data_IF_936338902063
#
_entry.id   IF_936338902063
#
_cell.length_a   1.000
_cell.length_b   1.000
_cell.length_c   1.000
_cell.angle_alpha   90.00
_cell.angle_beta   90.00
_cell.angle_gamma   90.00
#
_symmetry.space_group_name_H-M   'P 1'
#
loop_
_entity.id
_entity.type
_entity.pdbx_description
1 polymer ?
#
# COMPACT_ATOMS: atom_id res chain seq x y z
N UNK A 1 18.16 21.57 16.51
CA UNK A 1 16.54 21.99 16.66
C UNK A 1 15.90 20.34 17.69
N UNK A 2 14.95 20.89 18.37
CA UNK A 2 14.44 20.36 19.04
C UNK A 2 13.35 19.36 18.12
N UNK A 3 13.31 17.78 18.45
CA UNK A 3 12.93 16.76 18.39
C UNK A 3 11.12 17.24 18.33
N UNK A 4 10.31 17.66 17.71
CA UNK A 4 8.97 17.80 17.58
C UNK A 4 8.51 16.42 17.28
N UNK A 5 8.72 15.62 17.98
CA UNK A 5 7.14 14.22 17.80
C UNK A 5 5.91 14.88 17.55
N UNK A 6 5.83 15.17 16.39
CA UNK A 6 4.36 15.81 15.90
C UNK A 6 3.54 14.79 16.04
N UNK A 7 2.44 15.45 16.59
CA UNK A 7 1.19 14.39 17.25
C UNK A 7 0.16 13.79 16.26
N UNK A 8 0.78 14.07 14.43
CA UNK A 8 0.50 13.33 13.38
C UNK A 8 0.14 12.04 13.05
N UNK A 9 1.31 11.24 14.33
CA UNK A 9 1.57 9.87 14.69
C UNK A 9 0.18 8.97 14.81
N UNK A 10 -0.46 9.95 15.52
CA UNK A 10 -1.83 9.60 16.28
C UNK A 10 -2.71 9.25 15.02
N UNK A 11 -3.25 10.03 14.15
CA UNK A 11 -3.75 9.91 12.62
C UNK A 11 -3.88 8.34 12.31
N UNK A 12 -2.41 7.81 12.62
CA UNK A 12 -2.61 6.23 12.19
C UNK A 12 -4.34 5.57 13.01
N UNK A 13 -4.81 6.27 13.92
CA UNK A 13 -5.96 5.22 14.64
C UNK A 13 -7.15 5.78 13.45
N UNK A 14 -7.16 6.98 12.50
CA UNK A 14 -8.23 7.36 11.56
C UNK A 14 -7.84 6.37 9.99
N UNK A 15 -7.29 5.23 9.88
CA UNK A 15 -7.07 4.61 8.73
C UNK A 15 -8.09 3.84 8.95
N UNK A 16 -9.11 4.04 7.86
CA UNK A 16 -10.60 3.52 7.18
C UNK A 16 -10.68 1.90 7.73
N UNK A 17 -9.17 1.21 6.49
CA UNK A 17 -9.44 -0.15 7.03
C UNK A 17 -7.70 -0.63 7.73
N UNK A 18 -8.18 -1.36 8.84
CA UNK A 18 -6.18 -2.44 8.99
C UNK A 18 -6.29 -3.47 7.78
N UNK A 19 -5.10 -3.15 7.74
CA UNK A 19 -4.64 -4.35 7.22
C UNK A 19 -4.69 -5.35 7.08
N UNK A 20 -5.22 -6.57 7.86
CA UNK A 20 -6.51 -7.67 7.80
C UNK A 20 -7.32 -7.87 6.68
N UNK A 21 -8.45 -6.35 7.06
CA UNK A 21 -9.24 -6.14 6.76
C UNK A 21 -9.47 -5.95 5.56
N UNK A 22 -8.44 -4.95 4.87
CA UNK A 22 -7.82 -4.35 3.36
C UNK A 22 -7.65 -5.99 2.77
N UNK A 23 -7.33 -6.89 3.01
CA UNK A 23 -6.84 -8.45 2.47
C UNK A 23 -7.65 -9.01 2.33
N UNK A 24 -8.78 -8.88 3.41
CA UNK A 24 -10.39 -9.72 3.00
C UNK A 24 -10.94 -9.00 2.01
N UNK A 25 -11.18 -7.38 1.68
CA UNK A 25 -11.69 -7.14 0.94
C UNK A 25 -11.64 -7.38 -0.35
N UNK A 26 -9.89 -7.00 -0.83
CA UNK A 26 -9.66 -6.98 -1.81
C UNK A 26 -9.51 -8.49 -2.42
N UNK A 27 -9.85 -9.51 -1.45
CA UNK A 27 -9.73 -10.90 -2.20
C UNK A 27 -11.15 -11.42 -2.64
N UNK A 28 -12.03 -10.97 -1.62
CA UNK A 28 -13.49 -10.87 -1.97
C UNK A 28 -13.63 -10.16 -3.14
N UNK A 29 -13.86 -8.94 -3.38
CA UNK A 29 -13.91 -8.29 -4.43
C UNK A 29 -13.23 -9.10 -5.99
N UNK A 30 -12.14 -9.74 -5.71
CA UNK A 30 -11.54 -10.33 -6.75
C UNK A 30 -12.11 -11.54 -6.87
N UNK A 31 -12.29 -12.14 -5.91
CA UNK A 31 -13.43 -13.71 -6.36
C UNK A 31 -14.83 -13.16 -6.71
N UNK A 32 -15.32 -11.71 -6.63
CA UNK A 32 -16.66 -11.69 -7.26
C UNK A 32 -16.55 -11.59 -8.23
N UNK A 33 -14.97 -11.03 -9.08
CA UNK A 33 -15.30 -10.74 -10.29
C UNK A 33 -15.39 -11.52 -11.15
N UNK A 34 -14.61 -13.06 -10.58
CA UNK A 34 -14.74 -14.31 -11.66
C UNK A 34 -15.98 -15.34 -11.06
N UNK A 35 -16.67 -14.48 -10.30
CA UNK A 35 -18.55 -15.69 -9.39
C UNK A 35 -18.99 -14.94 -8.71
N UNK A 36 -19.97 -14.53 -8.73
CA UNK A 36 -21.09 -14.04 -8.00
C UNK A 36 -21.47 -15.04 -6.48
N UNK A 37 -21.73 -16.09 -6.99
CA UNK A 37 -21.61 -17.32 -5.75
C UNK A 37 -20.92 -17.47 -4.85
N UNK A 38 -19.76 -16.43 -4.64
CA UNK A 38 -19.11 -16.57 -3.98
C UNK A 38 -19.51 -16.92 -1.71
N UNK A 39 -18.55 -18.01 -1.20
CA UNK A 39 -18.70 -18.43 0.12
C UNK A 39 -17.64 -18.44 0.62
N UNK A 40 -18.00 -18.13 1.95
CA UNK A 40 -16.71 -18.29 3.04
C UNK A 40 -15.82 -19.31 3.00
N UNK A 41 -15.90 -20.35 2.64
CA UNK A 41 -14.85 -21.50 2.24
C UNK A 41 -13.81 -21.56 0.95
N UNK A 42 -14.41 -20.47 -0.03
CA UNK A 42 -13.70 -20.02 -1.38
C UNK A 42 -12.71 -19.23 -0.76
N UNK A 43 -13.20 -18.26 0.12
CA UNK A 43 -12.66 -16.97 0.67
C UNK A 43 -11.44 -17.74 1.67
N UNK A 44 -11.61 -18.59 2.46
CA UNK A 44 -10.88 -19.52 3.30
C UNK A 44 -9.84 -20.19 2.61
N UNK A 45 -10.31 -20.50 1.44
CA UNK A 45 -8.99 -21.32 0.62
C UNK A 45 -8.25 -20.70 0.32
N UNK A 46 -8.37 -19.27 -0.32
CA UNK A 46 -7.77 -18.22 -1.25
C UNK A 46 -6.46 -17.52 -0.20
N UNK A 47 -7.12 -17.31 0.56
CA UNK A 47 -6.72 -16.87 1.60
C UNK A 47 -5.29 -17.48 2.56
N UNK A 48 -6.06 -19.20 1.98
CA UNK A 48 -5.13 -20.23 2.93
C UNK A 48 -5.05 -20.11 4.68
N UNK A 49 -6.47 -19.94 5.00
CA UNK A 49 -6.66 -19.53 6.58
C UNK A 49 -7.45 -20.56 6.69
N UNK A 50 -7.91 -20.89 8.16
CA UNK A 50 -9.28 -21.20 8.39
C UNK A 50 -10.49 -20.94 8.28
N UNK A 51 -11.69 -21.57 7.89
CA UNK A 51 -13.07 -21.13 8.06
C UNK A 51 -13.63 -20.87 9.29
N UNK A 52 -13.02 -20.26 10.18
CA UNK A 52 -13.47 -20.30 11.45
C UNK A 52 -13.01 -18.69 12.18
N UNK A 53 -11.55 -18.54 11.50
CA UNK A 53 -11.21 -17.50 10.79
C UNK A 53 -11.93 -16.44 10.31
N UNK A 54 -12.47 -16.93 9.00
CA UNK A 54 -12.92 -16.13 7.87
C UNK A 54 -14.32 -15.80 8.48
N UNK A 55 -14.75 -16.95 9.23
CA UNK A 55 -16.30 -16.33 9.68
C UNK A 55 -16.43 -15.23 10.44
N UNK A 56 -15.12 -15.30 11.95
CA UNK A 56 -14.97 -13.84 12.62
C UNK A 56 -14.84 -13.05 11.45
N UNK A 57 -13.86 -12.94 10.88
CA UNK A 57 -13.48 -11.13 10.03
C UNK A 57 -15.06 -11.17 9.22
N UNK A 58 -15.48 -11.98 8.25
CA UNK A 58 -16.80 -11.46 7.85
C UNK A 58 -17.55 -11.21 8.91
N UNK A 59 -17.62 -11.30 10.10
CA UNK A 59 -19.11 -10.69 10.75
C UNK A 59 -18.48 -9.65 11.40
N UNK A 60 -16.97 -9.36 12.13
CA UNK A 60 -16.40 -7.67 11.67
C UNK A 60 -16.49 -6.57 10.71
N UNK A 61 -16.45 -7.61 9.65
CA UNK A 61 -16.45 -6.55 8.42
C UNK A 61 -17.96 -6.36 8.20
N UNK A 62 -19.09 -7.47 8.28
CA UNK A 62 -20.66 -6.91 8.55
C UNK A 62 -21.04 -6.03 9.41
N UNK A 63 -20.38 -5.49 10.64
CA UNK A 63 -20.82 -5.35 11.57
C UNK A 63 -20.25 -3.66 11.41
N UNK A 64 -19.51 -3.87 10.30
CA UNK A 64 -18.82 -2.17 9.66
C UNK A 64 -19.08 -2.09 8.44
N UNK A 65 -20.35 -2.95 7.92
CA UNK A 65 -21.16 -2.48 6.59
C UNK A 65 -20.26 -2.66 5.36
N UNK A 66 -19.18 -3.36 6.11
CA UNK A 66 -18.37 -3.71 4.15
C UNK A 66 -18.15 -4.72 3.46
N UNK A 67 -19.50 -5.68 4.32
CA UNK A 67 -19.85 -7.02 3.67
C UNK A 67 -21.45 -7.01 3.84
N UNK A 68 -21.83 -7.76 2.98
CA UNK A 68 -22.91 -8.18 3.05
C UNK A 68 -23.07 -9.85 3.12
N UNK A 69 -23.99 -10.58 3.81
CA UNK A 69 -24.14 -11.64 3.51
C UNK A 69 -25.14 -12.43 3.71
N UNK A 70 -25.56 -12.94 3.14
CA UNK A 70 -27.43 -13.67 2.70
C UNK A 70 -27.04 -14.74 2.22
N UNK A 71 -28.12 -15.92 2.80
CA UNK A 71 -28.39 -17.28 2.06
C UNK A 71 -26.91 -18.15 1.94
N UNK A 72 -25.98 -17.68 3.29
CA UNK A 72 -24.29 -17.61 2.43
C UNK A 72 -23.46 -17.45 1.54
N UNK A 73 -24.06 -17.01 1.03
CA UNK A 73 -23.32 -15.95 -0.42
C UNK A 73 -23.16 -14.32 0.05
N UNK A 74 -21.52 -14.45 0.25
CA UNK A 74 -20.72 -12.59 0.28
C UNK A 74 -21.00 -11.88 -1.16
N UNK A 75 -21.41 -10.82 -0.43
CA UNK A 75 -21.33 -9.30 -1.69
C UNK A 75 -20.86 -8.10 -1.13
N UNK A 76 -20.60 -7.64 -2.15
CA UNK A 76 -20.12 -5.82 -1.86
C UNK A 76 -20.75 -5.11 -1.51
N UNK A 77 -21.25 -4.69 -0.69
CA UNK A 77 -22.29 -2.92 -0.86
C UNK A 77 -20.89 -1.89 -1.76
N UNK A 78 -21.68 -1.17 -2.90
CA UNK A 78 -21.36 0.09 -3.78
C UNK A 78 -20.12 0.20 -2.92
N UNK A 79 -20.38 1.26 -1.65
CA UNK A 79 -19.35 1.73 -1.02
C UNK A 79 -18.15 1.20 -0.31
N UNK A 80 -18.10 0.15 -0.49
CA UNK A 80 -17.09 -1.17 -0.05
C UNK A 80 -16.05 -1.55 -0.99
N UNK A 81 -17.21 -1.50 -2.38
CA UNK A 81 -16.14 -1.27 -3.71
C UNK A 81 -15.33 -0.25 -3.78
N UNK A 82 -15.50 0.98 -3.74
CA UNK A 82 -15.00 2.18 -3.77
C UNK A 82 -13.90 2.25 -2.88
N UNK A 83 -13.68 1.86 -1.49
CA UNK A 83 -13.13 2.08 -1.08
C UNK A 83 -11.96 0.52 -1.19
N UNK A 84 -12.14 -0.75 -1.57
CA UNK A 84 -11.38 -1.39 -2.13
C UNK A 84 -10.63 -1.07 -3.49
N UNK A 85 -11.26 -0.77 -4.49
CA UNK A 85 -10.68 0.24 -5.64
C UNK A 85 -10.07 0.74 -5.20
N UNK A 86 -9.86 2.12 -4.60
CA UNK A 86 -8.94 3.23 -3.89
C UNK A 86 -7.27 2.43 -3.43
N UNK A 87 -7.54 1.44 -2.92
CA UNK A 87 -7.16 0.73 -1.93
C UNK A 87 -5.82 0.07 -3.34
N UNK A 88 -6.46 -0.85 -3.84
CA UNK A 88 -6.35 -1.69 -5.18
C UNK A 88 -4.90 -0.49 -5.60
N UNK A 89 -5.85 0.46 -6.14
CA UNK A 89 -5.02 1.68 -6.99
C UNK A 89 -3.94 1.77 -6.30
N UNK A 90 -3.54 2.73 -5.30
CA UNK A 90 -2.41 2.55 -4.56
C UNK A 90 -1.96 1.52 -4.76
N UNK A 91 -2.23 0.34 -4.24
CA UNK A 91 -1.07 -0.97 -3.94
C UNK A 91 -0.04 -0.61 -5.61
N UNK A 92 -1.23 -1.03 -6.73
CA UNK A 92 -0.64 -1.20 -7.65
C UNK A 92 0.32 -0.01 -8.27
N UNK A 93 -0.18 1.32 -7.88
CA UNK A 93 0.40 2.47 -8.05
C UNK A 93 2.06 2.39 -7.41
N UNK A 94 2.28 1.77 -6.42
CA UNK A 94 3.32 1.43 -5.69
C UNK A 94 4.35 0.19 -6.04
N UNK A 95 3.54 -0.90 -6.75
CA UNK A 95 4.26 -1.59 -7.32
C UNK A 95 5.22 -1.24 -8.78
N UNK A 96 4.08 -0.64 -9.00
CA UNK A 96 4.83 0.17 -10.58
C UNK A 96 5.85 0.80 -9.90
N UNK A 97 5.61 1.94 -9.08
CA UNK A 97 6.94 3.14 -8.91
C UNK A 97 8.39 2.34 -8.20
N UNK A 98 8.12 1.48 -7.16
CA UNK A 98 8.88 0.47 -6.87
C UNK A 98 9.50 -0.70 -7.84
N UNK A 99 9.30 -1.09 -8.43
CA UNK A 99 9.73 -1.77 -9.34
C UNK A 99 10.30 -1.44 -10.98
N UNK A 100 9.18 -0.28 -11.61
CA UNK A 100 9.65 0.33 -13.08
C UNK A 100 10.96 1.32 -12.88
N UNK A 101 9.98 2.01 -11.63
CA UNK A 101 10.99 3.19 -11.61
C UNK A 101 12.28 3.10 -10.86
N UNK A 102 11.88 2.45 -9.32
CA UNK A 102 12.85 2.61 -8.16
C UNK A 102 13.99 0.92 -8.99
N UNK A 103 13.33 0.39 -9.60
CA UNK A 103 14.22 -1.08 -9.69
C UNK A 103 14.35 -1.76 -8.68
N UNK A 104 13.20 -2.20 -7.83
CA UNK A 104 13.44 -2.67 -6.66
C UNK A 104 12.83 -3.79 -7.33
N UNK A 105 13.33 -5.21 -6.82
CA UNK A 105 12.62 -6.64 -7.40
C UNK A 105 11.39 -6.74 -7.46
N UNK A 106 10.41 -7.65 -8.06
CA UNK A 106 9.24 -7.17 -8.21
C UNK A 106 8.48 -7.89 -6.86
N UNK A 107 8.99 -8.99 -6.23
CA UNK A 107 8.60 -9.95 -5.23
C UNK A 107 8.92 -9.09 -3.39
N UNK A 108 9.80 -7.82 -4.19
CA UNK A 108 9.82 -7.20 -2.67
C UNK A 108 8.77 -5.76 -3.06
N UNK A 109 8.97 -5.46 -4.01
CA UNK A 109 7.52 -4.12 -4.35
C UNK A 109 6.58 -4.98 -3.97
N UNK A 110 6.12 -5.84 -4.99
CA UNK A 110 4.79 -6.54 -4.30
C UNK A 110 4.78 -6.72 -2.62
N UNK A 111 5.18 -6.79 -1.90
CA UNK A 111 5.66 -7.26 -0.14
C UNK A 111 5.56 -6.00 0.18
N UNK A 112 6.17 -5.14 -0.21
CA UNK A 112 6.42 -3.40 0.43
C UNK A 112 4.57 -2.61 0.13
N UNK A 113 4.59 -2.95 -1.18
CA UNK A 113 3.06 -2.29 -1.29
C UNK A 113 2.00 -2.78 -0.39
N UNK A 114 1.70 -4.36 -0.64
CA UNK A 114 1.40 -4.76 0.51
C UNK A 114 1.00 -4.23 1.91
N UNK A 115 2.18 -3.62 2.09
CA UNK A 115 2.44 -3.18 4.02
C UNK A 115 1.46 -1.75 3.57
N UNK A 116 2.02 -0.84 3.19
CA UNK A 116 1.27 0.48 3.19
C UNK A 116 0.47 0.83 1.77
N UNK A 117 -0.17 0.74 1.32
CA UNK A 117 -1.25 0.68 0.56
C UNK A 117 -2.68 0.99 1.61
N UNK A 118 -2.74 0.47 2.27
CA UNK A 118 -3.86 1.05 3.66
C UNK A 118 -3.45 1.99 4.51
N UNK A 119 -2.25 2.50 4.71
CA UNK A 119 -1.18 3.70 5.25
C UNK A 119 -1.43 5.10 4.31
N UNK A 120 -1.86 4.96 3.07
CA UNK A 120 -1.32 6.17 2.00
C UNK A 120 -3.09 6.35 2.24
N UNK A 121 -3.26 8.34 2.47
CA UNK A 121 -4.00 8.72 2.40
C UNK A 121 -4.37 9.02 0.83
N UNK A 122 -5.66 9.26 0.49
CA UNK A 122 -6.40 9.57 -1.13
C UNK A 122 -5.36 10.26 -1.77
N UNK A 123 -5.04 12.25 -0.73
CA UNK A 123 -4.16 12.40 -1.32
C UNK A 123 -2.74 12.31 -1.86
N UNK A 124 -2.15 11.14 -1.31
CA UNK A 124 -1.01 10.72 -1.44
C UNK A 124 -1.14 9.82 -2.64
N UNK A 125 -2.16 8.73 -2.65
CA UNK A 125 -2.40 7.61 -3.93
C UNK A 125 -2.70 8.86 -5.14
N UNK A 126 -3.55 9.89 -5.15
CA UNK A 126 -3.54 10.56 -5.96
C UNK A 126 -2.53 10.88 -6.85
N UNK A 127 -1.66 11.83 -5.93
CA UNK A 127 -0.32 12.31 -6.13
C UNK A 127 0.91 11.41 -6.95
N UNK A 128 0.74 10.03 -6.36
CA UNK A 128 1.70 8.67 -6.37
C UNK A 128 1.47 8.61 -7.98
N UNK A 129 -0.09 8.60 -7.93
CA UNK A 129 -0.83 7.82 -9.33
C UNK A 129 -0.22 8.71 -10.68
N UNK A 130 -0.84 10.04 -10.55
CA UNK A 130 -0.40 10.93 -11.44
C UNK A 130 1.40 11.09 -11.68
N UNK A 131 2.40 10.67 -10.37
CA UNK A 131 3.52 10.73 -10.77
C UNK A 131 4.25 9.74 -11.60
N UNK A 132 3.19 8.31 -11.34
CA UNK A 132 3.77 7.03 -11.70
C UNK A 132 3.05 7.12 -13.31
N UNK A 133 1.86 7.49 -13.64
CA UNK A 133 1.19 8.09 -15.02
C UNK A 133 2.04 8.90 -16.04
N UNK A 134 2.95 9.95 -15.41
CA UNK A 134 3.64 10.72 -15.89
C UNK A 134 5.07 10.10 -16.42
N UNK A 135 5.62 9.29 -15.26
CA UNK A 135 7.18 8.51 -15.98
C UNK A 135 6.58 7.48 -16.74
N UNK A 136 5.51 6.85 -16.83
CA UNK A 136 5.00 5.92 -18.14
C UNK A 136 4.99 6.26 -19.35
N UNK A 137 5.15 8.07 -19.72
CA UNK A 137 4.81 8.60 -20.83
C UNK A 137 6.13 8.04 -21.70
N UNK A 138 5.62 8.33 -22.92
CA UNK A 138 6.65 8.48 -24.16
C UNK A 138 7.52 9.52 -24.68
N UNK A 139 7.20 10.67 -23.34
CA UNK A 139 7.74 11.79 -23.45
C UNK A 139 9.33 11.68 -23.57
N UNK A 140 9.82 12.17 -24.63
CA UNK A 140 11.76 12.18 -24.53
C UNK A 140 12.02 12.62 -22.95
N UNK A 141 11.72 13.41 -22.55
CA UNK A 141 12.28 14.23 -21.33
C UNK A 141 12.00 12.83 -20.34
N UNK A 142 10.79 11.98 -20.19
CA UNK A 142 11.00 11.47 -19.25
C UNK A 142 11.84 10.01 -19.63
N UNK A 143 11.95 9.13 -20.58
CA UNK A 143 12.62 8.53 -21.17
C UNK A 143 14.14 8.68 -20.98
N UNK A 144 14.54 9.94 -21.13
CA UNK A 144 16.05 10.57 -20.83
C UNK A 144 16.42 10.35 -19.61
N UNK A 145 15.57 11.08 -18.51
CA UNK A 145 15.53 10.87 -17.18
C UNK A 145 15.75 9.75 -16.77
N UNK A 146 14.74 8.89 -17.05
CA UNK A 146 14.78 7.19 -16.21
C UNK A 146 15.78 6.97 -16.90
N UNK A 147 16.39 6.77 -17.68
CA UNK A 147 17.62 6.42 -18.53
C UNK A 147 18.96 6.78 -17.60
N UNK A 148 19.08 7.65 -16.91
CA UNK A 148 20.35 8.62 -16.24
C UNK A 148 20.06 7.87 -14.81
N UNK A 149 18.79 8.26 -14.62
CA UNK A 149 18.55 7.91 -12.68
C UNK A 149 18.74 6.79 -12.54
N UNK A 150 18.89 5.15 -13.81
CA UNK A 150 19.26 3.95 -13.43
C UNK A 150 20.33 3.65 -13.54
N UNK A 151 21.39 4.78 -13.88
CA UNK A 151 22.91 4.60 -13.55
C UNK A 151 23.49 5.44 -12.64
N UNK A 152 22.24 6.04 -11.95
CA UNK A 152 22.76 7.10 -10.85
C UNK A 152 23.09 6.00 -9.58
N UNK A 153 24.26 6.12 -9.37
CA UNK A 153 24.48 5.46 -8.02
C UNK A 153 24.99 6.72 -6.61
N UNK A 154 23.92 6.16 -6.25
CA UNK A 154 24.04 6.84 -4.50
C UNK A 154 25.20 7.06 -4.03
N UNK A 155 26.64 8.06 -4.36
CA UNK A 155 27.83 7.96 -3.83
C UNK A 155 27.24 9.48 -2.38
N UNK A 156 27.51 8.77 -0.81
CA UNK A 156 27.17 9.38 -0.23
C UNK A 156 28.97 10.23 0.04
N UNK A 157 28.68 11.05 -0.61
CA UNK A 157 29.97 12.20 -0.30
C UNK A 157 30.12 12.55 1.24
N UNK A 158 30.59 12.36 1.69
CA UNK A 158 30.83 12.86 3.79
C UNK A 158 31.03 14.52 4.01
N UNK A 159 31.44 14.64 2.51
CA UNK A 159 31.92 16.41 2.27
C UNK A 159 30.97 17.49 1.57
N UNK A 160 29.65 16.44 1.23
CA UNK A 160 28.52 17.03 0.67
C UNK A 160 27.49 16.80 1.31
N UNK A 161 26.78 17.64 2.08
CA UNK A 161 25.72 17.75 3.04
C UNK A 161 24.54 17.43 2.27
N UNK A 162 24.12 15.97 1.72
CA UNK A 162 23.17 16.16 0.70
C UNK A 162 21.87 16.30 1.12
N UNK A 163 21.52 16.74 2.76
CA UNK A 163 20.51 16.70 4.10
C UNK A 163 19.78 15.16 4.08
N UNK A 164 19.94 14.04 3.23
CA UNK A 164 19.50 12.83 3.62
C UNK A 164 19.05 12.14 5.24
N UNK A 165 20.77 12.20 5.22
CA UNK A 165 21.24 11.64 6.52
C UNK A 165 21.40 12.45 8.01
N UNK A 166 21.38 13.62 7.83
CA UNK A 166 20.90 14.93 8.76
C UNK A 166 21.00 14.00 10.13
N UNK A 167 19.70 13.54 10.36
CA UNK A 167 18.96 13.14 11.30
C UNK A 167 19.74 11.90 12.46
N UNK A 168 20.58 10.95 11.23
CA UNK A 168 20.91 9.69 11.77
C UNK A 168 22.48 9.58 12.36
N UNK A 169 22.92 10.40 11.37
CA UNK A 169 24.93 10.67 11.88
C UNK A 169 24.66 11.55 12.79
N UNK A 170 24.01 12.01 13.31
CA UNK A 170 23.80 13.29 14.83
C UNK A 170 23.67 12.64 15.93
N UNK A 171 23.94 10.91 15.93
CA UNK A 171 23.33 10.48 16.65
C UNK A 171 24.74 9.21 17.29
N UNK A 172 25.84 9.40 16.44
CA UNK A 172 27.19 8.53 16.47
C UNK A 172 27.88 9.71 17.49
N UNK A 173 27.72 11.10 16.89
CA UNK A 173 28.93 11.65 17.86
C UNK A 173 28.52 12.25 19.30
N UNK A 174 27.45 11.54 19.94
CA UNK A 174 27.11 11.64 21.42
C UNK A 174 27.87 10.46 22.44
N UNK A 175 28.32 9.79 21.80
CA UNK A 175 28.95 8.42 22.93
C UNK A 175 30.46 8.68 22.94
N UNK A 176 30.94 9.52 22.58
CA UNK A 176 32.28 9.70 22.80
C UNK A 176 32.43 11.43 23.98
N UNK A 177 32.16 11.37 25.01
CA UNK A 177 33.05 12.07 25.82
C UNK A 177 32.66 11.50 27.26
#
# INVERSE_FOLDING_TARGET
MEFQFEQYWKEYGENELSHSETHYLLTIYSLLRKDDLLRASTVAKELGISRNAVHLQLKKLSEKKLVKIKENLISLPKHSINIVEKVANKRQTMIVLLSEVLGVPMHIATTDSCKIEHLLSDDTGEALLKFVQFLRSDRKVVLQFLKEFQKYYLQCDPEIGCGLCENIHSMEKVNEN
#
